data_IF_244095594218
#
_entry.id   IF_244095594218
#
_cell.length_a   1.000
_cell.length_b   1.000
_cell.length_c   1.000
_cell.angle_alpha   90.00
_cell.angle_beta   90.00
_cell.angle_gamma   90.00
#
_symmetry.space_group_name_H-M   'P 1'
#
loop_
_entity.id
_entity.type
_entity.pdbx_description
1 polymer ?
#
# COMPACT_ATOMS: atom_id res chain seq x y z
N UNK A 1 -0.34 -1.53 -13.24
CA UNK A 1 1.13 -1.99 -13.50
C UNK A 1 2.72 -0.42 -13.22
N UNK A 2 3.49 -1.10 -12.45
CA UNK A 2 4.45 0.35 -12.11
C UNK A 2 5.47 0.13 -12.80
N UNK A 3 5.97 -1.37 -13.35
CA UNK A 3 7.25 -1.23 -14.39
C UNK A 3 7.69 0.19 -14.96
N UNK A 4 9.18 0.57 -14.80
CA UNK A 4 9.64 1.83 -15.25
C UNK A 4 8.91 3.30 -14.62
N UNK A 5 8.89 3.01 -13.83
CA UNK A 5 7.84 4.60 -13.02
C UNK A 5 8.79 4.63 -11.97
N UNK A 6 8.90 6.37 -11.79
CA UNK A 6 9.41 6.48 -10.40
C UNK A 6 8.07 6.27 -9.10
N UNK A 7 8.99 5.96 -8.37
CA UNK A 7 7.70 5.66 -6.98
C UNK A 7 7.98 6.45 -5.95
N UNK A 8 7.15 6.96 -4.82
CA UNK A 8 7.58 7.40 -3.72
C UNK A 8 7.13 6.30 -2.48
N UNK A 9 8.45 6.14 -1.53
CA UNK A 9 7.80 5.56 -0.38
C UNK A 9 7.78 5.52 0.66
N UNK A 10 6.75 5.90 1.32
CA UNK A 10 7.13 6.30 3.36
C UNK A 10 7.33 4.86 3.71
N UNK A 11 8.26 4.26 4.47
CA UNK A 11 8.41 3.20 5.19
C UNK A 11 8.02 3.65 6.46
N UNK A 12 7.58 2.64 6.87
CA UNK A 12 6.47 2.46 8.55
C UNK A 12 7.43 1.69 9.13
N UNK A 13 7.78 0.24 8.82
CA UNK A 13 9.01 -0.59 9.83
C UNK A 13 9.14 -1.73 8.52
N UNK A 14 10.23 -2.34 9.49
CA UNK A 14 10.88 -3.69 8.75
C UNK A 14 10.16 -5.16 9.40
N UNK A 15 10.32 -6.15 8.56
CA UNK A 15 9.80 -7.62 8.64
C UNK A 15 10.76 -8.31 9.56
N UNK A 16 10.33 -8.95 9.65
CA UNK A 16 11.12 -10.22 10.48
C UNK A 16 12.39 -10.86 9.92
N UNK A 17 12.31 -10.36 8.36
CA UNK A 17 13.60 -10.78 7.72
C UNK A 17 14.21 -9.63 7.04
N UNK A 18 14.00 -8.39 7.95
CA UNK A 18 14.81 -7.60 7.59
C UNK A 18 14.37 -6.52 6.09
N UNK A 19 12.84 -7.40 5.88
CA UNK A 19 12.23 -6.31 4.47
C UNK A 19 11.70 -5.39 5.07
N UNK A 20 12.07 -3.86 4.21
CA UNK A 20 11.16 -2.79 4.75
C UNK A 20 9.74 -2.91 4.30
N UNK A 21 8.69 -2.24 5.32
CA UNK A 21 7.18 -2.42 5.22
C UNK A 21 6.87 -0.86 4.97
N UNK A 22 5.81 -0.60 3.95
CA UNK A 22 5.65 0.93 3.74
C UNK A 22 4.63 0.96 2.87
N UNK A 23 3.93 2.29 2.51
CA UNK A 23 3.14 3.05 1.56
C UNK A 23 3.99 2.94 0.34
N UNK A 24 3.49 2.95 -0.72
CA UNK A 24 4.25 2.76 -2.12
C UNK A 24 2.97 4.25 -2.64
N UNK A 25 3.38 5.01 -3.42
CA UNK A 25 2.47 6.48 -3.73
C UNK A 25 3.18 6.08 -5.58
N UNK A 26 2.44 6.53 -6.29
CA UNK A 26 2.82 6.55 -8.11
C UNK A 26 2.20 7.32 -8.46
N UNK A 27 2.67 8.65 -8.92
CA UNK A 27 2.29 9.91 -9.74
C UNK A 27 1.04 10.14 -8.52
N UNK A 28 1.34 10.73 -7.59
CA UNK A 28 0.85 10.85 -6.30
C UNK A 28 -1.03 10.06 -6.27
N UNK A 29 -1.23 8.65 -6.50
CA UNK A 29 -2.07 7.77 -6.14
C UNK A 29 -1.02 6.50 -5.06
N UNK A 30 -1.84 6.09 -4.26
CA UNK A 30 -1.91 4.64 -3.41
C UNK A 30 -1.70 3.81 -4.09
N UNK A 31 -0.71 2.78 -4.23
CA UNK A 31 -0.37 1.85 -5.05
C UNK A 31 -1.19 0.75 -4.06
N UNK A 32 -1.20 0.77 -2.90
CA UNK A 32 -2.00 -0.09 -1.66
C UNK A 32 -3.71 -0.13 -2.00
N UNK A 33 -4.32 1.26 -2.08
CA UNK A 33 -5.07 1.68 -1.96
C UNK A 33 -5.78 1.22 -3.60
N UNK A 34 -5.44 0.83 -4.50
CA UNK A 34 -5.61 0.48 -6.35
C UNK A 34 -5.68 -0.63 -6.15
N UNK A 35 -4.70 -1.10 -5.08
CA UNK A 35 -4.85 -2.87 -5.76
C UNK A 35 -6.32 -3.23 -4.78
N UNK A 36 -6.49 -3.01 -3.55
CA UNK A 36 -7.47 -3.37 -2.99
C UNK A 36 -9.00 -3.15 -3.72
N UNK A 37 -9.13 -1.94 -4.43
CA UNK A 37 -10.13 -1.55 -5.14
C UNK A 37 -10.12 -2.45 -6.38
N UNK A 38 -8.98 -2.67 -7.28
CA UNK A 38 -8.76 -3.64 -8.22
C UNK A 38 -8.82 -5.14 -8.15
N UNK A 39 -9.62 -5.40 -7.14
CA UNK A 39 -9.74 -7.03 -6.57
C UNK A 39 -7.85 -8.24 -6.70
N UNK A 40 -6.98 -6.85 -6.37
CA UNK A 40 -5.65 -7.60 -6.48
C UNK A 40 -5.16 -7.78 -5.31
N UNK A 41 -5.69 -7.96 -4.28
CA UNK A 41 -4.88 -7.56 -2.73
C UNK A 41 -6.63 -7.70 -1.75
N UNK A 42 -6.03 -8.06 -0.59
CA UNK A 42 -6.26 -8.43 0.81
C UNK A 42 -6.06 -7.44 1.72
N UNK A 43 -7.06 -6.65 2.78
CA UNK A 43 -6.33 -6.20 3.96
C UNK A 43 -5.60 -6.69 5.25
N UNK A 44 -4.53 -6.72 5.42
CA UNK A 44 -4.27 -7.65 6.42
C UNK A 44 -3.77 -7.00 7.63
N UNK A 45 -4.75 -7.86 8.33
CA UNK A 45 -5.44 -7.82 9.46
C UNK A 45 -6.53 -6.53 9.78
N UNK A 46 -7.13 -6.25 11.13
CA UNK A 46 -8.06 -5.41 11.20
C UNK A 46 -7.38 -3.60 11.06
N UNK A 47 -6.39 -3.48 11.16
CA UNK A 47 -6.33 -1.68 11.23
C UNK A 47 -5.81 -1.70 9.55
N UNK A 48 -5.27 -2.75 8.77
CA UNK A 48 -5.36 -2.26 7.61
C UNK A 48 -6.62 -2.51 7.21
N UNK A 49 -7.34 -2.68 7.62
CA UNK A 49 -9.15 -3.12 6.73
C UNK A 49 -9.28 -1.47 7.06
N UNK A 50 -9.29 -0.92 8.15
CA UNK A 50 -10.14 0.12 8.58
C UNK A 50 -9.11 1.60 7.77
N UNK A 51 -8.08 1.65 7.44
CA UNK A 51 -7.52 2.23 6.60
C UNK A 51 -7.64 2.42 5.13
N UNK A 52 -7.76 1.06 4.72
CA UNK A 52 -8.28 1.52 3.59
C UNK A 52 -9.55 1.71 3.40
N UNK A 53 -10.48 1.25 4.73
CA UNK A 53 -12.27 1.75 4.28
C UNK A 53 -12.16 3.53 4.68
N UNK A 54 -11.11 4.18 5.28
CA UNK A 54 -11.08 5.72 5.64
C UNK A 54 -10.90 6.42 4.55
N UNK A 55 -10.19 5.56 3.95
CA UNK A 55 -9.83 6.62 2.35
C UNK A 55 -11.42 6.20 1.06
N UNK A 56 -11.85 5.65 1.45
CA UNK A 56 -13.44 5.38 0.78
C UNK A 56 -14.64 6.51 0.64
N UNK A 57 -14.17 7.14 1.88
CA UNK A 57 -15.20 8.40 2.04
C UNK A 57 -14.81 9.34 1.69
#
# INVERSE_FOLDING_TARGET
MVFGKVVELERIDKDRYGRSIGWVTVNGRSLNRELLIGPLACPVGKRSAKQADLAVV
#
